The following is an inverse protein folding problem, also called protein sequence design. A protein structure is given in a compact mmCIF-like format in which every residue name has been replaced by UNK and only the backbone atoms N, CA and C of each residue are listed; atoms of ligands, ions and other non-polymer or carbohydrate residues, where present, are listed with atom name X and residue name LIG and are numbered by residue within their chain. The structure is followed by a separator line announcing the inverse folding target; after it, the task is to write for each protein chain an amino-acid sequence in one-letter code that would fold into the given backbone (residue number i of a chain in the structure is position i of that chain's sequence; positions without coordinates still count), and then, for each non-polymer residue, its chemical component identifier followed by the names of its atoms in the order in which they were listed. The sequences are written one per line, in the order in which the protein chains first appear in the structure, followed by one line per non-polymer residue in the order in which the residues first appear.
data_IF_786836661668
#
_entry.id   IF_786836661668
#
_cell.length_a   1.000
_cell.length_b   1.000
_cell.length_c   1.000
_cell.angle_alpha   90.00
_cell.angle_beta   90.00
_cell.angle_gamma   90.00
#
_symmetry.space_group_name_H-M   'P 1'
#
loop_
_entity.id
_entity.type
_entity.pdbx_description
1 polymer ?
#
# COMPACT_ATOMS: atom_id res chain seq x y z
N UNK A 1 -61.73 6.34 60.11
CA UNK A 1 -61.78 4.86 59.56
C UNK A 1 -60.29 4.53 58.82
N UNK A 2 -59.74 3.33 59.26
CA UNK A 2 -58.55 2.81 59.23
C UNK A 2 -57.65 2.91 58.37
N UNK A 3 -57.18 3.02 58.31
CA UNK A 3 -55.60 2.93 57.66
C UNK A 3 -55.26 1.55 57.07
N UNK A 4 -54.67 1.56 55.85
CA UNK A 4 -54.29 0.37 55.84
C UNK A 4 -52.50 0.84 54.93
N UNK A 5 -51.49 0.30 55.80
CA UNK A 5 -49.96 0.97 55.15
C UNK A 5 -49.82 -0.64 55.01
N UNK A 6 -49.25 -0.89 53.86
CA UNK A 6 -48.40 -2.17 52.86
C UNK A 6 -47.56 -1.79 52.92
N UNK A 7 -46.27 -2.39 53.68
CA UNK A 7 -44.97 -2.83 54.17
C UNK A 7 -44.70 -3.30 52.26
N UNK A 8 -44.26 -2.54 51.79
CA UNK A 8 -43.31 -3.43 50.70
C UNK A 8 -41.58 -3.54 51.02
N UNK A 9 -41.51 -4.58 51.18
CA UNK A 9 -39.72 -5.16 51.83
C UNK A 9 -39.15 -5.19 49.98
N UNK A 10 -37.91 -4.74 50.58
CA UNK A 10 -36.95 -4.40 49.59
C UNK A 10 -36.28 -6.15 48.80
N UNK A 11 -36.80 -6.17 47.69
CA UNK A 11 -36.57 -7.68 46.61
C UNK A 11 -35.43 -7.18 46.11
N UNK A 12 -34.77 -5.34 46.02
CA UNK A 12 -34.04 -5.05 44.60
C UNK A 12 -32.48 -5.44 45.62
N UNK A 13 -31.37 -6.32 45.90
CA UNK A 13 -30.60 -6.67 46.61
C UNK A 13 -29.85 -7.85 46.53
N UNK A 14 -30.39 -9.17 45.25
CA UNK A 14 -29.50 -9.30 44.76
C UNK A 14 -29.10 -9.79 43.48
N UNK A 15 -28.95 -8.90 42.45
CA UNK A 15 -28.87 -8.91 41.48
C UNK A 15 -27.87 -8.04 40.63
N UNK A 16 -26.47 -7.94 42.19
CA UNK A 16 -25.65 -7.38 41.35
C UNK A 16 -23.93 -8.18 42.11
N UNK A 17 -23.87 -9.74 41.88
CA UNK A 17 -22.67 -10.37 41.67
C UNK A 17 -22.47 -11.05 40.95
N UNK A 18 -22.60 -10.95 39.34
CA UNK A 18 -22.25 -11.97 38.76
C UNK A 18 -20.97 -11.00 38.02
N UNK A 19 -20.03 -10.47 38.36
CA UNK A 19 -18.90 -10.06 38.03
C UNK A 19 -17.99 -10.99 37.46
N UNK A 20 -18.55 -11.13 36.03
CA UNK A 20 -17.88 -12.32 34.98
C UNK A 20 -16.23 -12.84 35.49
N UNK A 21 -16.05 -13.38 36.32
CA UNK A 21 -14.74 -14.35 36.77
C UNK A 21 -14.50 -15.09 35.60
N UNK A 22 -13.69 -14.76 34.45
CA UNK A 22 -12.58 -15.57 34.09
C UNK A 22 -12.18 -16.12 34.50
N UNK A 23 -12.71 -17.59 34.71
CA UNK A 23 -12.23 -19.02 35.72
C UNK A 23 -11.76 -19.49 34.60
N UNK A 24 -10.71 -20.37 34.56
CA UNK A 24 -10.18 -20.95 33.91
C UNK A 24 -11.01 -22.35 33.34
N UNK A 25 -12.26 -22.59 34.47
CA UNK A 25 -13.41 -23.16 33.88
C UNK A 25 -13.77 -23.12 32.97
N UNK A 26 -14.31 -21.57 32.98
CA UNK A 26 -14.95 -20.83 31.70
C UNK A 26 -14.28 -21.18 29.85
N UNK A 27 -12.38 -21.09 30.10
CA UNK A 27 -12.20 -21.43 29.34
C UNK A 27 -12.30 -23.18 28.59
N UNK A 28 -12.14 -23.57 29.79
CA UNK A 28 -12.33 -25.03 29.39
C UNK A 28 -13.49 -25.84 29.09
N UNK A 29 -14.36 -25.41 29.41
CA UNK A 29 -16.09 -25.12 28.85
C UNK A 29 -16.21 -24.62 27.59
N UNK A 30 -15.80 -23.50 27.01
CA UNK A 30 -15.49 -23.24 25.95
C UNK A 30 -14.65 -23.69 24.57
N UNK A 31 -14.12 -24.50 25.22
CA UNK A 31 -12.84 -25.68 24.02
C UNK A 31 -11.83 -24.84 24.42
N UNK A 32 -11.63 -23.82 24.77
CA UNK A 32 -10.28 -22.70 24.50
C UNK A 32 -9.29 -23.51 25.72
N UNK A 33 -8.46 -24.36 25.20
CA UNK A 33 -7.71 -25.16 26.34
C UNK A 33 -6.25 -24.46 26.47
N UNK A 34 -6.06 -23.55 25.46
CA UNK A 34 -4.70 -22.64 25.51
C UNK A 34 -4.85 -21.87 25.95
N UNK A 35 -5.75 -21.15 25.56
CA UNK A 35 -6.38 -20.00 26.65
C UNK A 35 -6.30 -20.37 28.27
N UNK A 36 -7.24 -21.15 28.70
CA UNK A 36 -6.98 -22.02 29.99
C UNK A 36 -5.51 -22.32 31.06
N UNK A 37 -4.74 -23.10 29.73
CA UNK A 37 -3.29 -22.55 30.52
C UNK A 37 -2.35 -21.71 30.34
N UNK A 38 -2.56 -20.54 29.61
CA UNK A 38 -1.64 -19.49 29.59
C UNK A 38 -2.44 -18.81 31.00
N UNK A 39 -3.37 -18.65 31.11
CA UNK A 39 -4.34 -18.25 32.46
C UNK A 39 -3.91 -18.82 33.43
N UNK A 40 -3.85 -20.29 33.72
CA UNK A 40 -3.47 -20.92 34.98
C UNK A 40 -1.96 -20.46 35.03
N UNK A 41 -0.78 -20.59 34.11
CA UNK A 41 0.43 -20.55 33.75
C UNK A 41 0.61 -19.00 34.67
N UNK A 42 -0.08 -18.22 34.32
CA UNK A 42 0.17 -16.80 34.60
C UNK A 42 -0.29 -16.46 35.85
N UNK A 43 -1.24 -17.03 36.46
CA UNK A 43 -1.57 -16.95 37.68
C UNK A 43 -0.76 -17.71 38.96
N UNK A 44 -0.55 -19.34 38.29
CA UNK A 44 0.32 -19.58 39.12
C UNK A 44 2.20 -19.39 39.12
N UNK A 45 2.75 -18.99 38.13
CA UNK A 45 4.02 -18.65 37.88
C UNK A 45 4.77 -17.35 39.22
N UNK A 46 5.30 -17.47 39.53
CA UNK A 46 6.02 -17.34 40.72
C UNK A 46 5.29 -16.70 42.34
N UNK A 47 4.44 -17.83 42.62
CA UNK A 47 3.48 -17.90 43.62
C UNK A 47 3.79 -18.61 44.62
N UNK A 48 3.97 -18.22 46.00
CA UNK A 48 4.04 -19.07 46.98
C UNK A 48 2.94 -20.10 47.62
N UNK A 49 2.21 -19.39 47.30
CA UNK A 49 0.51 -19.65 47.05
C UNK A 49 -0.44 -19.89 46.13
N UNK A 50 -0.22 -20.93 45.85
CA UNK A 50 -0.81 -21.58 44.81
C UNK A 50 -2.02 -22.23 44.93
N UNK A 51 -3.39 -21.27 44.04
CA UNK A 51 -4.40 -22.09 44.79
C UNK A 51 -5.15 -22.61 44.12
N UNK A 52 -5.78 -23.87 44.66
CA UNK A 52 -6.33 -25.12 44.38
C UNK A 52 -6.97 -25.10 42.81
N UNK A 53 -7.62 -24.23 42.72
CA UNK A 53 -8.92 -23.85 41.48
C UNK A 53 -7.57 -23.61 40.48
N UNK A 54 -6.90 -23.11 39.89
CA UNK A 54 -5.69 -22.87 39.57
C UNK A 54 -5.11 -24.02 38.97
N UNK A 55 -4.44 -24.71 39.87
CA UNK A 55 -3.69 -25.90 39.92
C UNK A 55 -4.66 -27.11 38.89
N UNK A 56 -5.68 -27.32 39.37
CA UNK A 56 -6.69 -28.03 38.94
C UNK A 56 -7.28 -27.57 37.57
N UNK A 57 -7.92 -26.55 37.60
CA UNK A 57 -7.36 -25.91 35.78
C UNK A 57 -6.59 -25.90 34.88
N UNK A 58 -5.45 -25.77 35.57
CA UNK A 58 -4.31 -26.03 34.21
C UNK A 58 -4.02 -27.69 34.06
N UNK A 59 -3.91 -28.21 34.96
CA UNK A 59 -4.46 -30.07 34.90
C UNK A 59 -4.68 -30.57 33.74
N UNK A 60 -6.38 -30.03 34.20
CA UNK A 60 -7.58 -30.54 33.27
C UNK A 60 -7.96 -29.88 31.70
N UNK A 61 -7.37 -28.46 31.76
CA UNK A 61 -6.57 -27.97 30.61
C UNK A 61 -5.84 -28.57 29.97
N UNK A 62 -4.53 -28.75 30.81
CA UNK A 62 -3.84 -29.44 29.97
C UNK A 62 -3.56 -30.79 29.11
N UNK A 63 -4.76 -31.62 30.16
CA UNK A 63 -5.06 -33.02 29.64
C UNK A 63 -6.09 -33.20 28.70
N UNK A 64 -6.66 -32.54 28.61
CA UNK A 64 -7.76 -32.40 27.50
C UNK A 64 -7.20 -31.34 26.39
N UNK A 65 -5.97 -30.71 25.98
CA UNK A 65 -5.58 -30.23 25.09
C UNK A 65 -4.67 -31.46 24.53
N UNK A 66 -3.81 -31.81 25.20
CA UNK A 66 -3.39 -32.81 24.70
C UNK A 66 -4.11 -34.54 23.82
N UNK A 67 -4.92 -34.53 24.64
CA UNK A 67 -5.77 -35.95 24.33
C UNK A 67 -6.64 -35.74 22.98
N UNK A 68 -6.97 -33.94 22.88
CA UNK A 68 -7.54 -33.45 21.48
C UNK A 68 -6.13 -33.54 20.85
N UNK A 69 -5.34 -33.07 20.73
CA UNK A 69 -4.45 -32.80 19.52
C UNK A 69 -3.46 -34.15 19.22
N UNK A 70 -3.29 -35.09 20.28
CA UNK A 70 -2.65 -36.56 19.84
C UNK A 70 -3.84 -37.18 18.81
N UNK A 71 -5.05 -37.52 19.53
CA UNK A 71 -6.23 -37.86 18.42
C UNK A 71 -6.66 -37.23 16.71
N UNK A 72 -6.16 -35.63 16.88
CA UNK A 72 -6.45 -35.03 15.85
C UNK A 72 -5.17 -35.49 14.80
N UNK A 73 -3.70 -35.47 15.49
CA UNK A 73 -2.47 -35.75 14.59
C UNK A 73 -2.68 -37.59 14.42
N UNK A 74 -3.31 -38.35 15.57
CA UNK A 74 -3.27 -40.02 14.61
C UNK A 74 -4.52 -39.93 13.45
N UNK A 75 -5.53 -39.32 13.90
CA UNK A 75 -6.42 -39.16 12.42
C UNK A 75 -6.06 -38.85 11.53
N UNK A 76 -4.90 -37.44 11.01
CA UNK A 76 -4.31 -36.96 10.10
C UNK A 76 -3.53 -37.98 9.24
N UNK A 77 -2.68 -38.87 10.15
CA UNK A 77 -2.17 -39.47 9.52
C UNK A 77 -2.38 -40.79 9.63
N UNK A 78 -3.40 -41.42 9.81
CA UNK A 78 -4.39 -42.31 9.40
C UNK A 78 -4.85 -41.75 7.97
N UNK A 79 -5.48 -40.97 7.85
CA UNK A 79 -5.61 -40.73 6.65
C UNK A 79 -4.77 -40.99 5.84
N UNK A 80 -3.26 -41.08 5.33
CA UNK A 80 -2.30 -41.50 4.56
C UNK A 80 -2.01 -40.24 3.69
N UNK A 81 -2.64 -39.30 3.68
CA UNK A 81 -2.34 -37.80 2.71
C UNK A 81 -1.12 -37.24 3.63
N UNK A 82 -0.36 -36.93 2.50
CA UNK A 82 1.12 -36.16 2.39
C UNK A 82 0.89 -35.15 2.95
N UNK A 83 0.06 -34.42 2.11
CA UNK A 83 -0.38 -32.92 2.65
C UNK A 83 -0.48 -32.26 4.22
N UNK A 84 -0.83 -33.64 4.58
CA UNK A 84 -1.71 -33.30 6.61
C UNK A 84 -0.29 -33.32 7.17
N UNK A 85 0.95 -33.86 6.58
CA UNK A 85 2.06 -33.68 7.54
C UNK A 85 2.58 -32.15 8.03
N UNK A 86 2.02 -31.50 6.91
CA UNK A 86 2.11 -29.75 7.48
C UNK A 86 1.37 -29.65 8.63
N UNK A 87 0.10 -30.18 8.64
CA UNK A 87 -0.50 -30.01 10.04
C UNK A 87 -0.37 -30.47 11.33
N UNK A 88 -0.12 -31.75 11.39
CA UNK A 88 0.47 -33.32 12.30
C UNK A 88 2.07 -32.13 12.63
N UNK A 89 2.57 -31.31 11.68
CA UNK A 89 4.24 -30.88 12.48
C UNK A 89 3.45 -29.68 13.34
N UNK A 90 2.55 -28.80 12.99
CA UNK A 90 1.98 -27.60 13.58
C UNK A 90 1.18 -27.81 14.99
N UNK A 91 0.88 -29.07 14.51
CA UNK A 91 0.16 -29.55 16.12
C UNK A 91 1.29 -30.31 17.03
N UNK A 92 2.41 -30.97 17.01
CA UNK A 92 2.87 -31.54 17.56
C UNK A 92 4.02 -29.67 18.34
N UNK A 93 3.95 -28.76 17.33
CA UNK A 93 4.77 -27.90 17.73
C UNK A 93 4.09 -26.77 18.88
N UNK A 94 2.86 -27.03 18.65
CA UNK A 94 1.59 -26.36 19.89
C UNK A 94 2.08 -27.58 21.00
N UNK A 95 2.20 -28.42 20.69
CA UNK A 95 1.92 -29.51 21.98
C UNK A 95 3.74 -29.02 22.90
N UNK A 96 4.29 -29.09 21.85
CA UNK A 96 5.72 -28.67 22.46
C UNK A 96 6.00 -27.24 23.29
N UNK A 97 5.19 -26.54 22.76
CA UNK A 97 5.35 -24.77 23.39
C UNK A 97 4.17 -24.95 24.66
N UNK A 98 3.13 -25.75 24.66
CA UNK A 98 2.87 -25.82 26.28
C UNK A 98 3.16 -26.98 27.14
N UNK A 99 3.94 -28.04 26.38
CA UNK A 99 5.03 -28.88 27.51
C UNK A 99 5.98 -27.52 28.53
N UNK A 100 6.94 -26.89 27.48
CA UNK A 100 7.50 -25.50 27.70
C UNK A 100 7.03 -24.82 28.81
N UNK A 101 5.75 -24.28 28.61
CA UNK A 101 4.90 -23.37 29.72
C UNK A 101 4.74 -24.04 30.74
N UNK A 102 4.53 -25.65 30.98
CA UNK A 102 3.84 -26.16 32.01
C UNK A 102 4.91 -26.64 32.76
N UNK A 103 6.15 -27.47 31.98
CA UNK A 103 6.93 -28.06 32.87
C UNK A 103 7.74 -27.61 34.05
N UNK A 104 7.94 -26.51 33.80
CA UNK A 104 8.44 -25.61 34.97
C UNK A 104 7.95 -25.13 36.13
N UNK A 105 6.68 -25.23 35.81
CA UNK A 105 6.09 -25.16 37.11
C UNK A 105 5.59 -26.41 38.06
N UNK A 106 6.04 -27.65 37.88
CA UNK A 106 6.35 -28.80 37.78
C UNK A 106 7.57 -29.19 39.25
N UNK A 107 7.52 -30.00 40.19
CA UNK A 107 6.20 -30.37 40.96
C UNK A 107 5.17 -29.44 41.45
N UNK A 108 4.08 -29.37 40.53
CA UNK A 108 2.90 -28.30 41.12
C UNK A 108 1.73 -28.82 42.76
N UNK A 109 2.06 -28.12 43.51
CA UNK A 109 1.10 -28.34 44.34
C UNK A 109 0.09 -27.59 44.92
N UNK A 110 -0.93 -27.53 45.42
CA UNK A 110 -1.50 -26.32 45.69
C UNK A 110 -1.74 -26.13 47.17
N UNK A 111 -1.91 -24.65 47.66
CA UNK A 111 -2.03 -24.26 49.03
C UNK A 111 -2.87 -25.26 49.98
N UNK A 112 -3.85 -26.24 49.50
CA UNK A 112 -4.34 -26.90 50.29
C UNK A 112 -3.84 -28.63 49.79
N UNK A 113 -2.63 -28.48 49.44
CA UNK A 113 -1.82 -30.03 49.42
C UNK A 113 -2.42 -30.83 48.15
N UNK A 114 -3.54 -30.22 47.17
CA UNK A 114 -3.51 -31.03 46.12
C UNK A 114 -2.48 -30.71 45.18
N UNK A 115 -2.00 -32.55 44.55
CA UNK A 115 -0.94 -32.33 43.96
C UNK A 115 -1.59 -33.08 42.10
N UNK A 116 -1.02 -32.06 41.11
CA UNK A 116 -1.34 -31.95 40.25
C UNK A 116 -0.63 -33.01 39.36
N UNK A 117 -1.11 -33.68 38.52
CA UNK A 117 -0.54 -35.01 37.56
C UNK A 117 -0.38 -34.44 36.09
N UNK A 118 0.51 -34.18 35.34
CA UNK A 118 1.11 -34.12 34.10
C UNK A 118 1.71 -35.16 33.15
N UNK A 119 0.91 -35.62 32.27
CA UNK A 119 1.53 -37.05 31.46
C UNK A 119 1.93 -36.33 29.97
N UNK A 120 3.74 -35.91 30.26
CA UNK A 120 4.26 -35.54 29.09
C UNK A 120 4.52 -36.60 28.33
N UNK A 121 4.36 -36.51 27.02
CA UNK A 121 4.84 -37.47 26.06
C UNK A 121 5.79 -37.07 25.25
N UNK A 122 6.77 -37.87 24.46
CA UNK A 122 8.26 -37.25 24.18
C UNK A 122 7.52 -36.43 22.68
N UNK A 123 7.33 -35.20 22.74
CA UNK A 123 6.68 -34.42 21.78
C UNK A 123 7.91 -34.03 21.09
N UNK A 124 8.90 -34.15 21.61
CA UNK A 124 10.39 -34.25 20.56
C UNK A 124 10.69 -34.92 19.57
N UNK A 125 10.08 -36.43 19.77
CA UNK A 125 10.46 -37.01 18.78
C UNK A 125 9.17 -37.03 17.72
N UNK A 126 8.20 -36.80 17.97
CA UNK A 126 6.81 -36.74 17.53
C UNK A 126 6.82 -35.29 16.02
N UNK A 127 7.54 -34.19 17.01
CA UNK A 127 8.05 -33.01 16.16
C UNK A 127 8.78 -33.42 15.22
N UNK A 128 9.94 -34.27 15.64
CA UNK A 128 11.31 -34.33 14.35
C UNK A 128 10.99 -35.34 13.44
N UNK A 129 9.66 -36.40 13.37
CA UNK A 129 9.37 -36.98 13.03
C UNK A 129 8.52 -36.38 11.46
N UNK A 130 7.38 -35.42 12.17
CA UNK A 130 6.24 -34.41 11.12
C UNK A 130 7.29 -33.60 10.40
N UNK A 131 8.38 -33.08 11.38
CA UNK A 131 8.99 -31.88 10.47
C UNK A 131 9.46 -32.16 9.48
N UNK A 132 10.25 -33.95 9.17
CA UNK A 132 11.07 -34.21 8.31
C UNK A 132 9.78 -34.80 7.37
N UNK A 133 8.58 -35.37 7.44
CA UNK A 133 7.68 -35.94 6.31
C UNK A 133 7.12 -34.68 5.84
N UNK A 134 7.04 -33.25 6.80
CA UNK A 134 6.20 -32.16 6.16
C UNK A 134 7.40 -31.69 5.26
N UNK A 135 8.60 -31.29 5.24
CA UNK A 135 9.67 -31.35 4.65
C UNK A 135 9.76 -32.14 3.21
N UNK A 136 9.56 -33.08 3.56
CA UNK A 136 10.34 -34.11 2.35
C UNK A 136 8.80 -33.91 1.53
N UNK A 137 7.60 -33.91 1.61
CA UNK A 137 5.96 -33.40 0.84
C UNK A 137 6.07 -32.25 0.44
N UNK A 138 6.48 -31.21 1.05
CA UNK A 138 6.78 -30.00 0.10
C UNK A 138 8.01 -29.91 -0.54
N UNK A 139 8.85 -30.52 -0.67
CA UNK A 139 10.11 -30.74 -1.19
C UNK A 139 9.59 -32.04 -2.59
N UNK A 140 9.10 -32.72 -2.28
CA UNK A 140 8.77 -33.68 -3.74
C UNK A 140 7.59 -32.75 -4.88
N UNK A 141 6.85 -31.90 -4.09
CA UNK A 141 5.55 -31.43 -4.15
C UNK A 141 6.24 -30.16 -5.50
N UNK A 142 7.17 -29.23 -4.76
CA UNK A 142 7.96 -28.30 -5.62
C UNK A 142 8.50 -29.16 -6.44
N UNK A 143 9.29 -30.31 -6.56
CA UNK A 143 9.70 -30.79 -7.73
C UNK A 143 8.37 -31.34 -8.97
N UNK A 144 7.69 -31.37 -8.45
CA UNK A 144 6.32 -32.03 -9.54
C UNK A 144 6.34 -29.91 -10.09
N UNK A 145 6.05 -29.25 -9.28
CA UNK A 145 5.60 -28.11 -9.89
C UNK A 145 6.58 -27.38 -10.96
N UNK A 146 7.97 -28.03 -10.60
CA UNK A 146 9.18 -27.60 -11.69
C UNK A 146 9.00 -28.19 -12.75
N UNK A 147 8.94 -29.47 -12.78
CA UNK A 147 8.51 -30.41 -14.06
C UNK A 147 7.48 -29.83 -14.98
N UNK A 148 6.43 -29.30 -14.62
CA UNK A 148 4.92 -28.26 -14.67
C UNK A 148 5.32 -27.57 -15.60
N UNK A 149 6.58 -26.04 -14.86
CA UNK A 149 7.66 -25.15 -15.51
C UNK A 149 8.28 -25.27 -16.56
N UNK A 150 9.12 -26.24 -16.35
CA UNK A 150 9.50 -26.46 -17.61
C UNK A 150 9.19 -26.63 -19.01
N UNK A 151 7.41 -27.09 -18.88
CA UNK A 151 7.12 -27.08 -19.91
C UNK A 151 6.23 -25.36 -20.17
N UNK A 152 6.52 -24.45 -19.53
CA UNK A 152 6.38 -23.25 -19.75
C UNK A 152 5.21 -22.78 -18.68
N UNK A 153 4.50 -23.65 -17.61
CA UNK A 153 3.62 -23.33 -16.44
C UNK A 153 4.82 -22.34 -15.75
N UNK A 154 4.60 -21.41 -15.77
CA UNK A 154 5.15 -19.79 -14.64
C UNK A 154 4.89 -20.16 -13.68
N UNK A 155 3.91 -20.41 -13.23
CA UNK A 155 2.60 -19.53 -12.32
C UNK A 155 3.10 -20.92 -11.45
N UNK A 156 3.11 -22.20 -11.99
CA UNK A 156 3.87 -23.60 -11.05
C UNK A 156 5.10 -23.43 -10.52
N UNK A 157 6.22 -22.96 -11.60
CA UNK A 157 7.34 -22.42 -11.02
C UNK A 157 7.22 -21.31 -9.86
N UNK A 158 6.31 -20.48 -9.67
CA UNK A 158 6.11 -19.41 -8.53
C UNK A 158 5.94 -20.36 -7.07
N UNK A 159 4.99 -21.17 -7.04
CA UNK A 159 4.52 -21.89 -6.69
C UNK A 159 5.44 -22.83 -5.92
N UNK A 160 6.12 -23.40 -6.31
CA UNK A 160 7.27 -24.16 -6.04
C UNK A 160 8.36 -23.34 -5.74
N UNK A 161 8.86 -22.33 -5.91
CA UNK A 161 9.47 -21.05 -4.77
C UNK A 161 8.73 -20.83 -3.73
N UNK A 162 7.76 -20.86 -3.41
CA UNK A 162 7.07 -20.08 -2.27
C UNK A 162 7.06 -21.43 -1.51
N UNK A 163 7.11 -22.87 -1.87
CA UNK A 163 7.10 -24.41 -1.07
C UNK A 163 7.98 -24.24 -0.70
N UNK A 164 9.40 -24.41 -1.71
CA UNK A 164 11.35 -24.51 -1.25
C UNK A 164 11.35 -23.25 -0.29
N UNK A 165 11.20 -22.12 -0.34
CA UNK A 165 10.94 -20.83 0.93
C UNK A 165 10.23 -21.74 2.05
N UNK A 166 8.81 -21.75 2.09
CA UNK A 166 8.28 -22.64 3.14
C UNK A 166 9.53 -23.65 3.92
N UNK A 167 10.09 -24.60 3.05
CA UNK A 167 11.13 -25.64 4.00
C UNK A 167 12.11 -25.22 4.42
N UNK A 168 12.54 -23.99 4.14
CA UNK A 168 13.45 -23.20 5.04
C UNK A 168 13.42 -22.29 6.13
N UNK A 169 12.11 -21.95 5.96
CA UNK A 169 11.36 -20.92 7.57
C UNK A 169 10.45 -21.58 8.53
N UNK A 170 10.13 -22.93 7.62
CA UNK A 170 9.52 -23.62 8.87
C UNK A 170 10.28 -24.63 9.34
N UNK A 171 11.11 -25.39 8.94
CA UNK A 171 11.20 -27.26 9.11
C UNK A 171 12.92 -27.29 8.92
N UNK A 172 13.79 -26.37 8.17
CA UNK A 172 15.19 -26.82 8.00
C UNK A 172 15.75 -26.15 6.94
N UNK A 173 17.02 -25.18 7.66
CA UNK A 173 17.34 -23.92 6.73
C UNK A 173 18.11 -24.68 5.42
N UNK A 174 18.60 -25.72 5.77
CA UNK A 174 19.71 -26.19 4.58
C UNK A 174 18.91 -28.21 4.50
N UNK A 175 18.15 -27.88 3.39
CA UNK A 175 17.38 -29.12 2.93
C UNK A 175 17.82 -29.44 1.83
N UNK A 176 18.49 -30.50 1.33
CA UNK A 176 18.77 -31.43 0.34
C UNK A 176 19.62 -30.05 -0.44
N UNK A 177 19.02 -30.11 -2.02
CA UNK A 177 19.17 -29.11 -3.02
C UNK A 177 18.55 -27.98 -2.62
N UNK A 178 17.20 -27.82 -2.10
CA UNK A 178 16.51 -26.96 -2.27
C UNK A 178 17.21 -25.31 -2.71
N UNK A 179 18.31 -25.07 -2.35
CA UNK A 179 19.02 -23.55 -3.08
C UNK A 179 18.67 -23.77 -4.67
N UNK A 180 19.85 -24.77 -5.12
CA UNK A 180 19.59 -24.61 -5.93
C UNK A 180 18.25 -25.40 -7.27
N UNK A 181 16.97 -25.69 -6.53
CA UNK A 181 15.84 -25.52 -6.92
C UNK A 181 14.88 -24.03 -6.49
N UNK A 182 15.27 -23.53 -6.04
CA UNK A 182 15.03 -21.93 -5.79
C UNK A 182 15.32 -21.15 -6.77
N UNK A 183 16.47 -21.05 -7.23
CA UNK A 183 17.60 -20.34 -8.55
C UNK A 183 16.54 -21.07 -9.37
N UNK A 184 16.22 -22.53 -9.61
CA UNK A 184 15.68 -22.98 -11.24
C UNK A 184 13.69 -22.20 -10.92
N UNK A 185 13.18 -22.13 -9.62
CA UNK A 185 12.19 -21.73 -9.60
C UNK A 185 12.04 -20.36 -10.02
N UNK A 186 12.83 -19.58 -9.19
CA UNK A 186 12.88 -18.25 -9.71
C UNK A 186 13.15 -18.06 -11.31
N UNK A 187 14.39 -18.45 -12.05
CA UNK A 187 14.57 -18.04 -13.26
C UNK A 187 13.30 -18.81 -14.23
N UNK A 188 12.48 -19.85 -13.92
CA UNK A 188 11.65 -20.55 -14.44
C UNK A 188 10.22 -19.90 -14.64
N UNK A 189 10.12 -18.96 -13.34
CA UNK A 189 9.23 -18.51 -13.24
C UNK A 189 8.51 -17.30 -13.03
N UNK A 190 10.14 -16.47 -13.57
CA UNK A 190 10.55 -15.13 -14.54
C UNK A 190 9.83 -14.85 -15.64
N UNK A 191 9.04 -13.69 -16.23
CA UNK A 191 8.65 -13.41 -16.90
C UNK A 191 9.40 -12.26 -17.88
N UNK A 192 9.92 -12.97 -19.08
CA UNK A 192 11.23 -11.69 -19.50
C UNK A 192 10.14 -10.57 -20.55
N UNK A 193 10.12 -9.56 -20.53
CA UNK A 193 9.38 -8.67 -20.85
C UNK A 193 10.45 -7.75 -21.59
N UNK A 194 10.18 -7.52 -23.35
CA UNK A 194 11.12 -6.57 -24.22
C UNK A 194 10.20 -5.58 -24.72
N UNK A 195 10.69 -4.03 -24.08
CA UNK A 195 9.99 -2.76 -24.24
C UNK A 195 10.33 -2.06 -25.25
N UNK A 196 9.69 -1.83 -26.21
CA UNK A 196 9.85 -1.06 -27.09
C UNK A 196 8.68 0.27 -27.50
N UNK A 197 9.50 1.26 -28.25
CA UNK A 197 8.98 2.64 -28.68
C UNK A 197 9.19 2.44 -30.08
N UNK A 198 7.46 3.11 -30.59
CA UNK A 198 7.87 3.09 -32.57
C UNK A 198 7.09 4.06 -32.45
N UNK A 199 7.51 5.11 -33.72
CA UNK A 199 6.78 5.79 -33.95
C UNK A 199 6.29 5.38 -35.30
N UNK A 200 4.50 5.85 -35.37
CA UNK A 200 3.57 5.92 -36.46
C UNK A 200 3.22 6.75 -36.58
N UNK A 201 3.63 7.99 -36.01
CA UNK A 201 3.01 9.52 -36.44
C UNK A 201 3.59 9.90 -37.95
N UNK A 202 2.55 10.73 -38.25
CA UNK A 202 3.08 11.61 -39.90
C UNK A 202 4.53 12.23 -39.77
N UNK A 203 5.24 12.77 -38.29
CA UNK A 203 6.16 13.37 -37.85
C UNK A 203 6.77 12.61 -37.31
N UNK A 204 8.52 13.47 -37.78
CA UNK A 204 9.83 12.82 -37.65
C UNK A 204 9.60 13.25 -36.15
N UNK A 205 10.33 11.87 -35.52
CA UNK A 205 10.33 12.30 -33.68
C UNK A 205 12.22 12.45 -33.48
N UNK A 206 12.59 12.96 -32.68
CA UNK A 206 13.89 13.22 -32.38
C UNK A 206 14.40 11.90 -31.95
N UNK A 207 15.63 11.86 -32.23
CA UNK A 207 16.26 9.89 -31.59
C UNK A 207 16.79 10.55 -29.81
N UNK A 208 16.90 12.06 -29.22
CA UNK A 208 16.26 12.32 -27.69
C UNK A 208 15.01 12.11 -27.34
N UNK A 209 13.89 12.00 -28.10
CA UNK A 209 12.87 11.59 -27.71
C UNK A 209 12.91 10.08 -26.73
N UNK A 210 12.96 9.14 -28.26
CA UNK A 210 12.99 7.78 -27.78
C UNK A 210 13.91 7.71 -26.54
N UNK A 211 15.08 8.07 -26.49
CA UNK A 211 16.27 8.07 -25.53
C UNK A 211 15.57 8.10 -24.42
N UNK A 212 15.17 9.39 -24.16
CA UNK A 212 14.22 9.59 -22.83
C UNK A 212 13.07 9.00 -22.23
N UNK A 213 12.13 8.58 -23.08
CA UNK A 213 11.16 7.14 -23.16
C UNK A 213 11.52 6.20 -22.39
N UNK A 214 12.92 5.77 -23.25
CA UNK A 214 13.31 4.29 -23.07
C UNK A 214 14.21 4.84 -21.33
N UNK A 215 14.56 5.74 -21.42
CA UNK A 215 15.60 6.30 -19.24
C UNK A 215 14.34 6.09 -18.11
N UNK A 216 13.33 4.98 -19.00
CA UNK A 216 12.11 4.10 -17.34
C UNK A 216 13.87 3.58 -17.11
N UNK A 217 13.74 3.53 -15.54
CA UNK A 217 15.22 2.40 -14.76
C UNK A 217 14.40 1.50 -14.95
N UNK A 218 15.19 0.54 -15.70
CA UNK A 218 14.95 -1.00 -15.31
C UNK A 218 14.20 -1.25 -14.06
N UNK A 219 15.69 -0.99 -12.96
CA UNK A 219 14.99 -1.06 -11.98
C UNK A 219 13.82 -0.43 -10.77
N UNK A 220 12.85 0.52 -11.63
CA UNK A 220 11.82 1.25 -11.57
C UNK A 220 10.24 -0.13 -11.70
N UNK A 221 10.66 -0.84 -12.82
CA UNK A 221 9.81 -2.00 -13.98
C UNK A 221 10.15 -3.36 -12.91
N UNK A 222 11.47 -3.38 -12.83
CA UNK A 222 11.32 -4.77 -12.81
C UNK A 222 10.98 -5.42 -11.09
N UNK A 223 10.11 -6.35 -10.97
CA UNK A 223 9.42 -6.94 -9.89
C UNK A 223 10.15 -8.53 -9.72
N UNK A 224 9.48 -9.06 -8.52
CA UNK A 224 10.08 -10.30 -8.17
C UNK A 224 9.68 -10.94 -9.16
N UNK A 225 8.69 -11.16 -10.20
CA UNK A 225 8.48 -12.04 -11.22
C UNK A 225 8.96 -11.43 -12.87
N UNK A 226 8.99 -9.94 -13.12
CA UNK A 226 9.01 -9.65 -14.11
C UNK A 226 10.79 -9.01 -14.55
N UNK A 227 11.35 -9.21 -15.55
CA UNK A 227 12.21 -8.43 -15.83
C UNK A 227 12.34 -8.18 -16.81
N UNK A 228 12.21 -7.11 -17.41
CA UNK A 228 11.95 -6.02 -18.20
C UNK A 228 13.63 -5.79 -18.84
N UNK A 229 13.40 -5.28 -20.54
CA UNK A 229 14.90 -5.21 -21.57
C UNK A 229 14.23 -3.73 -22.18
N UNK A 230 15.32 -2.99 -22.75
CA UNK A 230 14.72 -2.07 -23.47
C UNK A 230 15.54 -2.54 -25.31
N UNK A 231 16.50 -3.50 -24.82
CA UNK A 231 17.37 -3.34 -26.18
C UNK A 231 17.23 -5.37 -26.48
N UNK A 232 16.97 -5.86 -27.65
CA UNK A 232 16.79 -7.70 -27.73
C UNK A 232 18.21 -7.86 -27.55
N UNK A 233 18.68 -8.73 -26.04
CA UNK A 233 19.86 -9.49 -25.93
C UNK A 233 20.03 -10.84 -26.65
N UNK A 234 20.67 -11.39 -27.34
CA UNK A 234 21.35 -12.34 -28.23
C UNK A 234 21.02 -13.70 -27.10
N UNK A 235 19.77 -14.57 -26.92
CA UNK A 235 20.00 -15.86 -26.21
C UNK A 235 19.02 -15.59 -25.04
N UNK A 236 18.19 -14.44 -24.80
CA UNK A 236 17.10 -14.31 -24.25
C UNK A 236 15.93 -14.62 -25.04
N UNK A 237 14.83 -15.51 -24.42
CA UNK A 237 13.43 -15.84 -24.83
C UNK A 237 12.74 -15.18 -24.30
N UNK A 238 12.21 -14.00 -24.70
CA UNK A 238 10.99 -13.24 -24.08
C UNK A 238 9.96 -13.94 -24.31
N UNK A 239 8.86 -13.64 -23.05
CA UNK A 239 7.60 -13.75 -22.85
C UNK A 239 6.75 -12.96 -23.37
N UNK A 240 6.76 -11.77 -23.17
CA UNK A 240 5.81 -10.47 -23.65
C UNK A 240 6.77 -9.28 -24.53
N UNK A 241 6.08 -8.87 -25.44
CA UNK A 241 6.62 -7.60 -25.77
C UNK A 241 5.81 -6.89 -26.31
N UNK A 242 5.90 -5.41 -25.14
CA UNK A 242 5.62 -4.29 -25.24
C UNK A 242 5.72 -3.58 -26.25
N UNK A 243 4.90 -2.77 -26.62
CA UNK A 243 5.44 -1.11 -27.29
C UNK A 243 4.60 0.03 -27.61
N UNK A 244 4.95 0.53 -26.98
CA UNK A 244 4.14 1.98 -27.08
C UNK A 244 4.66 2.67 -28.46
N UNK A 245 3.25 2.62 -29.30
CA UNK A 245 3.23 3.21 -30.44
C UNK A 245 2.48 4.32 -30.29
N UNK A 246 3.71 5.85 -30.34
CA UNK A 246 3.18 6.79 -30.86
C UNK A 246 2.19 6.91 -32.09
N UNK A 247 1.25 7.56 -32.09
CA UNK A 247 0.42 7.81 -33.34
C UNK A 247 0.44 9.22 -33.24
N UNK A 248 -0.03 9.88 -32.59
CA UNK A 248 -0.42 11.08 -32.90
C UNK A 248 0.93 12.20 -31.91
N UNK A 249 1.26 13.15 -33.16
CA UNK A 249 2.17 14.28 -32.44
C UNK A 249 1.72 15.66 -32.91
N UNK A 250 0.87 16.25 -32.21
CA UNK A 250 1.13 17.76 -32.63
C UNK A 250 1.60 19.01 -31.97
N UNK A 251 1.96 20.00 -32.50
CA UNK A 251 2.72 21.15 -32.00
C UNK A 251 1.87 21.96 -32.66
N UNK A 252 1.50 23.04 -31.92
CA UNK A 252 0.99 24.27 -32.37
C UNK A 252 1.61 25.17 -32.91
N UNK A 253 1.48 26.20 -33.40
CA UNK A 253 2.34 27.18 -33.40
C UNK A 253 2.61 27.94 -32.94
N UNK A 254 3.19 29.14 -32.87
CA UNK A 254 3.95 30.22 -31.81
C UNK A 254 2.90 31.17 -31.81
N UNK A 255 1.99 31.22 -30.76
CA UNK A 255 0.75 32.55 -30.79
C UNK A 255 1.38 33.47 -29.97
N UNK A 256 1.00 34.31 -30.04
CA UNK A 256 1.12 35.89 -29.11
C UNK A 256 -0.48 36.54 -29.81
N UNK A 257 -0.69 36.73 -28.31
CA UNK A 257 -2.11 38.05 -28.68
C UNK A 257 -1.68 38.83 -27.38
N UNK A 258 -2.60 40.04 -27.39
CA UNK A 258 -2.33 41.39 -27.34
C UNK A 258 -3.80 41.53 -26.31
N UNK A 259 -3.80 42.56 -25.65
CA UNK A 259 -5.07 42.58 -24.60
C UNK A 259 -4.77 43.51 -23.85
N UNK A 260 -5.82 44.87 -24.10
CA UNK A 260 -5.70 46.27 -23.18
C UNK A 260 -6.89 46.20 -22.50
N UNK A 261 -6.52 46.52 -20.92
CA UNK A 261 -7.82 46.51 -20.35
C UNK A 261 -7.21 47.60 -19.37
N UNK A 262 -8.42 48.10 -18.56
CA UNK A 262 -8.05 48.91 -17.51
C UNK A 262 -8.70 48.35 -16.09
N UNK A 263 -7.69 48.35 -15.52
CA UNK A 263 -7.96 47.92 -13.70
C UNK A 263 -8.44 49.32 -13.16
N UNK A 264 -9.85 49.13 -11.94
CA UNK A 264 -10.34 50.12 -11.48
C UNK A 264 -9.96 49.84 -9.87
N UNK A 265 -9.79 51.06 -9.28
CA UNK A 265 -10.08 50.77 -8.07
C UNK A 265 -10.46 52.39 -6.98
N UNK A 266 -11.62 52.18 -6.19
CA UNK A 266 -11.88 53.12 -5.32
C UNK A 266 -11.25 53.18 -4.12
N UNK A 267 -10.29 54.17 -3.72
CA UNK A 267 -9.21 53.97 -2.33
C UNK A 267 -9.44 55.61 -1.80
N UNK A 268 -9.88 55.28 -0.59
CA UNK A 268 -9.34 56.87 0.30
C UNK A 268 -8.19 57.47 0.17
N UNK A 269 -8.24 59.04 -0.49
CA UNK A 269 -7.61 60.06 -0.61
C UNK A 269 -7.20 61.27 -0.15
N UNK A 270 -7.37 60.82 0.99
CA UNK A 270 -7.41 62.35 2.14
C UNK A 270 -8.86 62.25 2.87
N UNK A 271 -8.93 63.62 3.37
CA UNK A 271 -10.32 63.59 3.62
C UNK A 271 -11.29 65.09 3.14
N UNK A 272 -12.49 64.93 2.92
CA UNK A 272 -13.44 66.22 2.92
C UNK A 272 -13.86 66.76 4.18
N UNK A 273 -14.17 68.00 4.68
CA UNK A 273 -14.87 68.45 5.83
C UNK A 273 -15.86 68.39 5.25
N UNK A 274 -16.72 68.29 6.71
CA UNK A 274 -17.95 68.40 6.36
C UNK A 274 -18.67 69.72 6.70
N UNK A 275 -19.41 70.21 5.69
CA UNK A 275 -19.59 71.82 5.55
C UNK A 275 -20.87 71.91 5.95
N UNK A 276 -21.64 72.73 6.94
CA UNK A 276 -22.95 73.10 7.04
C UNK A 276 -23.56 74.13 5.82
N UNK A 277 -24.91 74.17 6.18
CA UNK A 277 -25.62 74.95 5.36
C UNK A 277 -25.16 76.10 4.52
N UNK A 278 -24.34 76.83 5.42
CA UNK A 278 -23.62 77.66 5.04
C UNK A 278 -22.06 78.05 4.78
N UNK A 279 -21.70 76.51 4.43
CA UNK A 279 -20.51 76.55 4.25
C UNK A 279 -19.44 76.49 5.65
N UNK A 280 -19.53 76.59 6.45
CA UNK A 280 -18.86 76.34 7.50
C UNK A 280 -18.59 75.35 8.05
N UNK A 281 -17.14 74.48 8.24
CA UNK A 281 -16.29 73.45 8.23
C UNK A 281 -17.28 72.82 9.92
N UNK A 282 -18.29 72.17 9.85
CA UNK A 282 -18.66 71.14 11.28
C UNK A 282 -17.85 70.52 12.04
N UNK A 283 -18.36 71.00 13.60
CA UNK A 283 -17.06 70.67 14.16
C UNK A 283 -18.21 69.37 15.44
N UNK A 284 -17.50 68.27 16.31
CA UNK A 284 -17.99 67.26 16.75
C UNK A 284 -18.32 68.10 18.26
N UNK A 285 -18.60 67.25 19.19
CA UNK A 285 -19.59 68.22 20.45
C UNK A 285 -17.98 68.27 21.35
N UNK A 286 -17.13 67.75 20.91
CA UNK A 286 -15.73 67.81 21.64
C UNK A 286 -15.04 69.35 21.17
N UNK A 287 -15.52 70.19 19.61
CA UNK A 287 -14.93 70.88 18.99
C UNK A 287 -14.08 70.92 17.56
N UNK A 288 -14.19 69.47 17.54
CA UNK A 288 -12.98 68.83 16.34
C UNK A 288 -14.00 69.00 15.15
N UNK A 289 -12.88 69.64 13.79
CA UNK A 289 -13.48 69.11 12.67
C UNK A 289 -13.80 67.68 12.24
N UNK A 290 -15.21 67.97 11.76
CA UNK A 290 -15.90 66.35 10.96
C UNK A 290 -15.02 66.09 9.88
N UNK A 291 -14.74 64.97 9.54
CA UNK A 291 -13.97 64.94 8.44
C UNK A 291 -14.37 63.76 7.63
N UNK A 292 -15.13 63.64 6.61
CA UNK A 292 -15.19 62.45 5.83
C UNK A 292 -14.45 61.76 5.17
N UNK A 293 -14.02 60.67 4.96
CA UNK A 293 -13.14 60.44 4.01
C UNK A 293 -13.22 60.62 2.57
N UNK A 294 -12.12 61.17 1.61
CA UNK A 294 -12.12 61.57 0.54
C UNK A 294 -12.17 60.18 -0.38
N UNK A 295 -13.31 59.57 -1.38
CA UNK A 295 -13.42 58.43 -2.11
C UNK A 295 -12.67 58.47 -3.97
N UNK A 296 -12.02 58.08 -3.83
CA UNK A 296 -11.04 58.33 -5.15
C UNK A 296 -11.08 57.27 -6.31
N UNK A 297 -11.61 57.62 -7.35
CA UNK A 297 -11.35 56.12 -8.65
C UNK A 297 -10.17 56.44 -9.41
N UNK A 298 -9.41 55.57 -9.32
CA UNK A 298 -7.98 55.34 -9.56
C UNK A 298 -8.42 54.29 -10.67
N UNK A 299 -7.16 54.63 -11.78
CA UNK A 299 -7.30 53.79 -13.29
C UNK A 299 -5.96 53.06 -13.48
N UNK A 300 -5.50 51.85 -13.58
CA UNK A 300 -4.36 51.42 -14.92
C UNK A 300 -4.52 51.34 -15.56
N UNK A 301 -4.28 51.58 -16.88
CA UNK A 301 -4.49 50.74 -17.79
C UNK A 301 -3.07 49.87 -18.21
N UNK A 302 -3.43 48.63 -18.60
CA UNK A 302 -2.81 47.33 -18.90
C UNK A 302 -2.80 46.91 -20.19
N UNK A 303 -1.42 46.79 -20.97
CA UNK A 303 -1.38 46.02 -21.91
C UNK A 303 -0.80 44.41 -22.09
N UNK A 304 -1.35 43.43 -21.74
CA UNK A 304 -1.18 42.39 -21.60
C UNK A 304 -1.03 41.55 -22.73
N UNK A 305 0.54 41.19 -22.74
CA UNK A 305 1.05 40.28 -24.06
C UNK A 305 1.19 38.61 -23.08
N UNK A 306 0.09 38.05 -24.08
CA UNK A 306 0.08 36.68 -23.22
C UNK A 306 0.67 35.44 -24.68
N UNK A 307 1.93 34.79 -24.65
CA UNK A 307 2.64 34.13 -25.53
C UNK A 307 2.24 32.40 -25.02
N UNK A 308 1.57 31.24 -26.06
CA UNK A 308 1.34 30.37 -26.01
C UNK A 308 1.99 29.54 -27.19
N UNK A 309 2.40 28.32 -26.77
CA UNK A 309 2.58 26.73 -27.45
C UNK A 309 2.32 25.86 -26.65
N UNK A 310 1.96 24.69 -27.14
CA UNK A 310 1.36 23.24 -26.89
C UNK A 310 2.05 22.21 -27.75
N UNK A 311 2.70 21.69 -27.38
CA UNK A 311 2.71 19.93 -27.75
C UNK A 311 1.95 18.82 -27.53
N UNK A 312 1.29 17.98 -28.07
CA UNK A 312 0.42 16.37 -27.56
C UNK A 312 0.88 15.71 -28.61
N UNK A 313 1.03 14.47 -27.27
CA UNK A 313 1.88 13.16 -27.81
C UNK A 313 0.44 12.33 -27.34
N UNK A 314 0.09 11.56 -28.44
CA UNK A 314 -0.29 10.26 -28.11
C UNK A 314 -0.19 9.32 -28.86
N UNK A 315 -0.31 8.01 -27.92
CA UNK A 315 -0.04 6.74 -28.27
C UNK A 315 -0.93 5.20 -28.01
N UNK A 316 -0.05 4.29 -28.28
CA UNK A 316 -0.83 3.26 -27.54
C UNK A 316 0.11 2.23 -26.84
N UNK A 317 0.09 1.98 -25.68
CA UNK A 317 1.02 1.32 -25.02
C UNK A 317 0.16 -0.67 -25.25
N UNK A 318 0.52 -0.80 -25.76
CA UNK A 318 0.73 -2.69 -26.91
C UNK A 318 1.10 -3.89 -26.17
N UNK A 319 0.56 -4.74 -25.26
CA UNK A 319 1.00 -5.67 -24.95
C UNK A 319 0.70 -7.42 -25.86
N UNK A 320 2.12 -7.61 -26.01
CA UNK A 320 1.77 -9.06 -26.84
C UNK A 320 2.61 -10.43 -26.31
N UNK A 321 1.83 -11.20 -26.37
CA UNK A 321 2.51 -12.31 -26.17
C UNK A 321 3.70 -12.77 -27.17
N UNK A 322 4.70 -13.05 -26.99
CA UNK A 322 5.88 -12.87 -27.77
C UNK A 322 6.00 -14.22 -28.62
N UNK A 323 5.86 -15.46 -28.47
CA UNK A 323 5.61 -16.57 -29.03
C UNK A 323 4.01 -17.02 -30.11
N UNK A 324 3.29 -16.05 -29.74
CA UNK A 324 2.47 -16.10 -30.79
C UNK A 324 2.23 -15.05 -31.36
N UNK A 325 2.85 -13.44 -31.35
CA UNK A 325 2.56 -12.51 -31.72
C UNK A 325 0.91 -11.83 -31.11
N UNK A 326 0.47 -12.23 -30.60
CA UNK A 326 -0.84 -12.10 -30.18
C UNK A 326 -1.04 -10.80 -29.30
N UNK A 327 -1.71 -9.82 -29.62
CA UNK A 327 -2.27 -8.51 -28.85
C UNK A 327 -3.31 -9.65 -27.20
N UNK A 328 -2.64 -8.88 -26.09
CA UNK A 328 -3.20 -9.04 -25.03
C UNK A 328 -3.83 -8.56 -24.11
N UNK A 329 -3.18 -6.85 -24.94
CA UNK A 329 -4.24 -5.89 -24.23
C UNK A 329 -3.47 -4.62 -24.95
N UNK A 330 -4.19 -3.80 -24.73
CA UNK A 330 -3.96 -2.27 -25.92
C UNK A 330 -4.86 -1.27 -24.95
N UNK A 331 -3.87 -0.19 -24.46
CA UNK A 331 -4.08 1.02 -23.60
C UNK A 331 -3.87 2.63 -24.14
N UNK A 332 -4.60 3.34 -23.90
CA UNK A 332 -3.94 4.83 -24.64
C UNK A 332 -3.19 5.28 -23.95
N UNK A 333 -2.44 5.94 -24.19
CA UNK A 333 -1.61 6.86 -23.66
C UNK A 333 -1.29 8.21 -24.23
N UNK A 334 -1.41 9.40 -23.38
CA UNK A 334 -0.79 10.75 -24.14
C UNK A 334 -0.65 11.57 -23.17
N UNK A 335 0.06 12.67 -23.21
CA UNK A 335 0.29 13.99 -22.44
C UNK A 335 0.01 15.17 -23.72
N UNK A 336 0.18 16.35 -22.51
CA UNK A 336 0.06 17.83 -23.55
C UNK A 336 0.78 18.32 -22.33
N UNK A 337 2.31 19.25 -23.28
CA UNK A 337 3.02 20.13 -22.51
C UNK A 337 2.43 21.35 -22.90
N UNK A 338 2.01 22.78 -22.05
CA UNK A 338 2.02 23.85 -22.79
C UNK A 338 3.17 24.81 -22.34
N UNK A 339 3.55 25.78 -22.91
CA UNK A 339 4.03 26.63 -22.69
C UNK A 339 3.34 27.72 -22.55
N UNK A 340 2.87 29.02 -21.06
CA UNK A 340 2.58 29.77 -21.16
C UNK A 340 3.50 31.08 -20.98
N UNK A 341 3.11 32.14 -21.43
CA UNK A 341 3.99 33.21 -20.38
C UNK A 341 3.37 34.99 -20.69
N UNK A 342 3.07 35.35 -19.57
CA UNK A 342 2.57 36.51 -19.86
C UNK A 342 3.14 37.67 -19.24
N UNK A 343 3.44 38.82 -20.33
CA UNK A 343 3.92 39.92 -20.25
C UNK A 343 3.19 40.98 -20.01
N UNK A 344 3.25 41.87 -19.15
CA UNK A 344 2.50 43.15 -19.06
C UNK A 344 3.51 44.04 -18.78
N UNK A 345 2.61 45.24 -19.33
CA UNK A 345 2.95 47.17 -18.81
C UNK A 345 2.03 47.50 -18.42
N UNK A 346 1.49 48.34 -17.91
CA UNK A 346 0.67 49.51 -17.34
C UNK A 346 0.94 51.09 -17.41
N UNK A 347 0.31 51.97 -17.48
CA UNK A 347 0.20 53.33 -17.41
C UNK A 347 -0.75 53.52 -16.43
N UNK A 348 -0.77 54.96 -15.43
CA UNK A 348 -1.76 55.05 -14.78
C UNK A 348 -1.29 55.08 -13.15
N UNK A 349 -2.56 54.67 -11.83
CA UNK A 349 -1.92 54.31 -10.75
C UNK A 349 -1.78 53.00 -10.67
N UNK A 350 -0.61 52.71 -10.04
CA UNK A 350 0.05 51.30 -9.39
C UNK A 350 -1.28 50.62 -9.03
N UNK A 351 -1.72 51.26 -7.82
CA UNK A 351 -2.32 51.04 -6.76
C UNK A 351 -3.80 50.63 -7.33
N UNK A 352 -4.60 51.07 -8.66
CA UNK A 352 -5.52 50.34 -8.96
C UNK A 352 -5.85 49.16 -10.05
N UNK A 353 -4.11 48.15 -10.19
CA UNK A 353 -4.29 47.13 -10.51
C UNK A 353 -4.41 46.06 -9.32
N UNK A 354 -5.26 45.08 -10.24
CA UNK A 354 -5.85 44.20 -9.82
C UNK A 354 -4.62 43.32 -9.19
N UNK A 355 -4.45 41.78 -8.45
CA UNK A 355 -3.51 40.89 -7.90
C UNK A 355 -3.02 40.16 -9.38
N UNK A 356 -4.02 39.91 -10.08
CA UNK A 356 -3.89 39.07 -11.55
C UNK A 356 -2.64 40.04 -12.42
N UNK A 357 -3.43 41.47 -12.22
CA UNK A 357 -2.38 42.31 -13.03
C UNK A 357 -0.99 42.35 -12.47
N UNK A 358 -0.67 42.90 -11.13
CA UNK A 358 0.36 42.72 -10.64
C UNK A 358 1.07 41.91 -10.83
N UNK A 359 0.58 40.66 -10.99
CA UNK A 359 1.45 39.13 -10.55
C UNK A 359 2.34 38.58 -12.19
N UNK A 360 1.67 39.99 -13.11
CA UNK A 360 2.07 39.83 -14.65
C UNK A 360 2.63 40.89 -15.25
N UNK A 361 3.09 42.16 -14.79
CA UNK A 361 3.50 43.26 -14.59
C UNK A 361 5.07 43.17 -14.53
N UNK A 362 5.86 43.64 -15.26
CA UNK A 362 7.13 43.76 -15.14
C UNK A 362 7.87 42.21 -16.17
N UNK A 363 6.99 41.26 -15.95
CA UNK A 363 7.45 40.30 -16.73
C UNK A 363 7.81 40.55 -18.41
N UNK A 364 8.55 40.20 -18.69
CA UNK A 364 9.27 40.12 -20.37
C UNK A 364 8.75 38.96 -21.32
N UNK A 365 8.28 39.14 -22.74
CA UNK A 365 8.16 38.38 -23.49
C UNK A 365 9.38 37.64 -23.04
N UNK A 366 8.90 35.81 -23.72
CA UNK A 366 10.69 34.92 -23.43
C UNK A 366 10.28 33.84 -24.63
N UNK A 367 11.75 33.82 -25.32
CA UNK A 367 12.13 33.29 -26.82
C UNK A 367 10.92 31.70 -26.35
N UNK A 368 10.23 31.36 -27.36
CA UNK A 368 9.56 30.02 -27.49
C UNK A 368 10.22 28.84 -27.31
N UNK A 369 10.06 27.99 -26.61
CA UNK A 369 10.79 26.67 -27.04
C UNK A 369 10.70 26.64 -28.43
N UNK A 370 11.63 25.50 -28.42
CA UNK A 370 11.66 24.92 -29.62
C UNK A 370 10.85 23.94 -29.50
N UNK A 371 10.63 23.31 -30.90
CA UNK A 371 9.80 21.67 -30.45
C UNK A 371 10.01 20.56 -30.26
N UNK A 372 11.42 20.45 -30.43
CA UNK A 372 12.77 19.44 -29.71
C UNK A 372 12.25 19.35 -28.03
N UNK A 373 12.69 21.02 -27.55
CA UNK A 373 12.29 20.71 -26.64
C UNK A 373 11.33 20.31 -25.71
N UNK A 374 10.13 20.68 -26.24
CA UNK A 374 8.73 20.37 -26.32
C UNK A 374 8.87 18.66 -26.22
N UNK A 375 8.64 18.32 -27.18
CA UNK A 375 8.81 17.32 -27.55
C UNK A 375 9.82 16.12 -26.34
N UNK A 376 11.00 16.48 -25.70
CA UNK A 376 11.42 16.27 -24.88
C UNK A 376 11.17 16.35 -23.33
N UNK A 377 10.58 17.74 -23.02
CA UNK A 377 10.05 17.79 -21.85
C UNK A 377 8.61 16.66 -21.85
N UNK A 378 7.61 16.40 -23.17
CA UNK A 378 6.79 15.33 -23.12
C UNK A 378 7.36 14.09 -22.87
N UNK A 379 8.48 13.30 -23.32
CA UNK A 379 8.58 12.14 -23.05
C UNK A 379 8.67 12.54 -21.59
N UNK A 380 9.61 13.33 -20.76
CA UNK A 380 9.81 13.15 -19.39
C UNK A 380 8.57 13.17 -19.00
N UNK A 381 7.31 13.76 -19.17
CA UNK A 381 5.97 13.82 -18.64
C UNK A 381 4.92 12.32 -18.99
N UNK A 382 5.56 11.83 -19.90
CA UNK A 382 4.90 10.44 -20.56
C UNK A 382 5.78 9.12 -19.18
N UNK A 383 6.67 9.28 -18.73
CA UNK A 383 7.62 7.99 -18.64
C UNK A 383 6.54 8.20 -17.21
N UNK A 384 6.52 8.53 -16.35
CA UNK A 384 5.83 8.56 -15.00
C UNK A 384 4.34 7.33 -15.39
N UNK A 385 3.67 7.44 -16.45
CA UNK A 385 2.35 7.43 -16.58
C UNK A 385 2.72 5.97 -16.96
N UNK A 386 3.70 5.74 -18.08
CA UNK A 386 4.01 4.43 -19.23
C UNK A 386 4.52 3.59 -18.16
N UNK A 387 5.50 3.99 -16.96
CA UNK A 387 6.33 3.32 -16.20
C UNK A 387 4.47 3.12 -14.98
N UNK A 388 3.56 3.29 -14.82
CA UNK A 388 2.68 2.99 -14.07
C UNK A 388 1.91 1.99 -14.57
N UNK A 389 1.67 2.08 -15.86
CA UNK A 389 0.94 1.56 -17.08
C UNK A 389 1.64 0.10 -16.98
N UNK A 390 3.02 -0.39 -17.18
CA UNK A 390 3.40 -1.39 -17.76
C UNK A 390 3.60 -2.09 -16.22
N UNK A 391 3.69 -1.60 -14.54
CA UNK A 391 3.61 -1.85 -13.69
C UNK A 391 2.25 -2.85 -13.57
N UNK A 392 1.53 -1.80 -13.56
CA UNK A 392 0.05 -2.93 -13.45
C UNK A 392 -1.05 -3.28 -14.82
N UNK A 393 -0.22 -3.93 -15.71
CA UNK A 393 -0.75 -4.46 -16.24
C UNK A 393 -0.63 -6.27 -15.67
N UNK A 394 -1.77 -6.42 -15.97
CA UNK A 394 -2.50 -7.67 -15.75
C UNK A 394 -2.35 -8.56 -16.64
N UNK A 395 -2.33 -8.36 -18.37
CA UNK A 395 -1.85 -9.02 -19.57
C UNK A 395 -0.32 -10.07 -19.30
N UNK A 396 0.55 -9.27 -18.25
CA UNK A 396 1.34 -9.90 -17.90
C UNK A 396 1.97 -10.54 -16.54
N UNK A 397 2.21 -11.98 -16.77
CA UNK A 397 2.29 -12.63 -15.43
C UNK A 397 3.54 -11.95 -14.45
#
# INVERSE_FOLDING_TARGET
MFANIRILTPVLLLGFLLTACHTAQKFVESGDYDGAIEFCVHKLRGKSKKKTEYVQGLETAFRKAQARDLATANQLAAEGRPENWERINAIHRDMTARQRLVSPLTPLVSKDGYRATFDFVDVGALERESRAKAAEYLYNRAKELLARAENGDKLAARQAYDQLLDIGRKYYRDYKNTDQLLKTARDLGTSYVLFEVKNQSDKVLPRAFFDRVLAIGKSDLDSEWKAYFFDAEPGVQYDYRVVFRVHNVDISPERVRERAYTDEKEIQDGWDYALDSKGNVRKDSLGNDIKTPRKVRIRANVLEVFQTKSAHIAGFVEVYEAAGNTLLDNRDLGTEILFENYASTFTGDKRALSEESKSRIGNAPRPFPRDEDMLAQAADRLKPNLRDELRRSKAIL
#
